data_IF_588582596618
#
_entry.id   IF_588582596618
#
_cell.length_a   1.000
_cell.length_b   1.000
_cell.length_c   1.000
_cell.angle_alpha   90.00
_cell.angle_beta   90.00
_cell.angle_gamma   90.00
#
_symmetry.space_group_name_H-M   'P 1'
#
loop_
_entity.id
_entity.type
_entity.pdbx_description
1 polymer ?
#
# COMPACT_ATOMS: atom_id res chain seq x y z
N UNK A 1 7.63 -2.76 -6.69
CA UNK A 1 6.37 -1.55 -6.61
C UNK A 1 6.04 -1.02 -5.84
N UNK A 2 6.08 0.01 -5.89
CA UNK A 2 5.66 1.09 -4.27
C UNK A 2 4.55 1.77 -5.24
N UNK A 3 3.38 1.55 -4.03
CA UNK A 3 1.85 2.40 -3.70
C UNK A 3 1.99 3.78 -3.21
N UNK A 4 1.05 4.84 -3.45
CA UNK A 4 0.79 5.92 -2.87
C UNK A 4 -0.31 5.83 -2.27
N UNK A 5 -0.31 6.43 -1.00
CA UNK A 5 -1.79 5.97 -0.16
C UNK A 5 -2.37 7.37 -0.90
N UNK A 6 -3.43 7.04 -1.42
CA UNK A 6 -4.64 9.05 -1.99
C UNK A 6 -5.59 8.96 -1.17
N UNK A 7 -6.14 7.55 -0.39
CA UNK A 7 -7.16 7.73 0.88
C UNK A 7 -6.70 7.53 2.12
N UNK A 8 -6.91 7.69 3.42
CA UNK A 8 -6.70 7.18 4.43
C UNK A 8 -6.88 5.82 4.84
N UNK A 9 -6.41 5.01 5.14
CA UNK A 9 -6.26 3.57 5.57
C UNK A 9 -6.20 3.81 7.41
N UNK A 10 -7.83 3.69 7.90
CA UNK A 10 -7.18 3.96 9.35
C UNK A 10 -7.37 2.51 9.78
N UNK A 11 -7.67 1.19 9.05
CA UNK A 11 -8.13 0.40 9.48
C UNK A 11 -6.90 -1.10 8.58
N UNK A 12 -6.11 -0.73 9.01
CA UNK A 12 -4.96 -1.73 8.16
C UNK A 12 -4.92 -2.91 9.33
N UNK A 13 -4.41 -4.28 8.91
CA UNK A 13 -4.53 -5.69 9.68
C UNK A 13 -3.04 -4.82 11.04
N UNK A 14 -2.06 -4.48 10.76
CA UNK A 14 -0.67 -4.04 11.38
C UNK A 14 -0.46 -2.65 12.01
N UNK A 15 -1.14 -1.70 11.55
CA UNK A 15 -1.55 -0.29 11.47
C UNK A 15 -1.78 0.61 10.34
N UNK A 16 -1.71 1.89 10.16
CA UNK A 16 -2.51 2.74 9.58
C UNK A 16 -1.79 3.36 8.66
N UNK A 17 -2.14 3.85 7.39
CA UNK A 17 -1.99 4.74 6.45
C UNK A 17 -2.66 6.08 6.34
N UNK A 18 -1.37 6.72 6.08
CA UNK A 18 -2.51 8.08 5.80
C UNK A 18 -2.23 8.54 4.51
N UNK A 19 -2.58 9.39 3.83
CA UNK A 19 -2.82 9.79 2.43
C UNK A 19 -1.20 10.72 2.31
N UNK A 20 -0.28 10.31 1.00
CA UNK A 20 0.28 10.54 0.99
C UNK A 20 1.68 9.78 1.68
N UNK A 21 1.12 8.53 2.60
CA UNK A 21 2.07 7.34 2.62
C UNK A 21 2.78 6.28 1.58
N UNK A 22 3.79 5.95 1.35
CA UNK A 22 4.14 5.29 0.60
C UNK A 22 4.23 3.90 1.48
N UNK A 23 3.50 3.03 0.83
CA UNK A 23 3.43 1.76 0.90
C UNK A 23 4.61 0.72 -0.82
N UNK A 24 4.40 -0.45 0.38
CA UNK A 24 6.10 -1.04 -0.55
C UNK A 24 5.21 -2.73 -0.67
N UNK A 25 5.18 -3.08 -2.05
CA UNK A 25 4.53 -4.08 -2.24
C UNK A 25 6.17 -5.65 -1.82
N UNK A 26 5.06 -6.54 -1.06
CA UNK A 26 5.65 -7.64 -0.28
C UNK A 26 4.69 -8.96 -0.95
N UNK A 27 5.20 -9.90 0.08
CA UNK A 27 4.17 -10.67 -0.18
C UNK A 27 4.18 -11.32 1.44
N UNK A 28 3.29 -11.73 2.03
CA UNK A 28 2.65 -12.03 3.07
C UNK A 28 1.93 -12.94 2.69
N UNK A 29 2.28 -14.38 3.38
CA UNK A 29 2.30 -15.94 3.44
C UNK A 29 1.80 -16.51 2.42
N UNK A 30 2.53 -15.27 1.15
CA UNK A 30 1.93 -16.38 -0.33
C UNK A 30 1.48 -14.88 -1.02
N UNK A 31 0.72 -14.15 -0.07
CA UNK A 31 -0.55 -12.98 -1.01
C UNK A 31 0.16 -12.19 -0.88
N UNK A 32 -0.16 -10.93 -2.22
CA UNK A 32 0.85 -9.32 -2.22
C UNK A 32 0.52 -9.27 -1.33
N UNK A 33 1.18 -8.10 -0.51
CA UNK A 33 0.77 -7.22 0.60
C UNK A 33 1.23 -5.69 0.68
N UNK A 34 0.61 -5.37 0.59
CA UNK A 34 1.06 -3.61 1.15
C UNK A 34 1.54 -3.59 1.94
N UNK A 35 2.67 -2.89 2.36
CA UNK A 35 3.39 -2.36 3.48
C UNK A 35 4.03 -1.27 3.93
N UNK A 36 4.13 -0.81 5.23
CA UNK A 36 4.29 0.47 5.39
C UNK A 36 5.49 0.23 6.65
N UNK A 37 6.12 0.73 6.05
CA UNK A 37 7.84 -0.32 6.50
C UNK A 37 7.88 -1.41 6.75
N UNK A 38 7.46 -1.76 8.30
CA UNK A 38 7.26 -3.37 8.45
C UNK A 38 5.78 -3.25 8.79
N UNK A 39 5.15 -3.02 8.96
CA UNK A 39 3.60 -3.26 9.21
C UNK A 39 3.01 -3.58 8.08
N UNK A 40 2.11 -4.24 7.54
CA UNK A 40 1.29 -5.06 7.04
C UNK A 40 0.27 -4.42 7.30
N UNK A 41 -0.38 -3.32 5.72
CA UNK A 41 -1.28 -2.71 5.77
C UNK A 41 -2.80 -3.80 5.40
N UNK A 42 -2.54 -3.71 4.16
CA UNK A 42 -3.30 -4.29 3.20
C UNK A 42 -3.04 -5.23 2.08
N UNK A 43 -3.34 -6.27 1.60
CA UNK A 43 -3.43 -6.68 0.29
C UNK A 43 -3.63 -6.01 -0.96
N UNK A 44 -2.59 -5.88 -2.04
CA UNK A 44 -2.50 -5.34 -2.61
C UNK A 44 -3.36 -5.07 -3.99
N UNK A 45 -4.25 -6.76 -4.02
CA UNK A 45 -5.24 -6.69 -4.94
C UNK A 45 -6.60 -6.52 -4.31
N UNK A 46 -6.49 -6.35 -3.02
CA UNK A 46 -8.06 -6.26 -2.53
C UNK A 46 -8.46 -4.50 -2.44
N UNK A 47 -9.65 -4.74 -3.14
CA UNK A 47 -10.39 -3.93 -3.41
C UNK A 47 -9.86 -2.12 -2.54
N UNK A 48 -10.17 -2.35 -1.15
CA UNK A 48 -9.39 -2.04 -0.32
C UNK A 48 -8.15 -0.79 -0.54
N UNK A 49 -6.96 -1.47 -1.29
CA UNK A 49 -6.31 -1.31 -1.88
C UNK A 49 -6.14 -0.76 -3.07
N UNK A 50 -6.98 -1.19 -4.17
CA UNK A 50 -7.61 -0.34 -5.10
C UNK A 50 -8.18 0.87 -5.49
N UNK A 51 -8.68 1.10 -3.93
CA UNK A 51 -9.53 2.36 -3.95
C UNK A 51 -8.93 3.37 -3.02
N UNK A 52 -7.80 3.29 -2.49
CA UNK A 52 -7.25 3.91 -1.02
C UNK A 52 -5.41 3.93 -1.60
N UNK A 53 -5.13 3.45 -2.60
CA UNK A 53 -3.91 3.29 -3.19
C UNK A 53 -3.58 3.53 -4.94
N UNK A 54 -2.78 4.51 -5.30
CA UNK A 54 -1.88 4.48 -6.43
C UNK A 54 -0.64 3.83 -6.82
N UNK A 55 -0.37 2.97 -7.90
CA UNK A 55 0.68 2.37 -8.21
C UNK A 55 1.63 3.49 -8.28
N UNK A 56 2.56 3.92 -8.19
CA UNK A 56 3.62 4.67 -8.55
C UNK A 56 4.15 4.11 -9.38
N UNK A 57 3.94 4.59 -10.75
CA UNK A 57 5.26 4.55 -11.88
C UNK A 57 5.80 5.35 -12.00
N UNK A 58 7.25 4.36 -11.99
CA UNK A 58 8.38 5.14 -12.11
C UNK A 58 9.20 5.88 -13.31
N UNK A 59 7.65 6.72 -13.58
CA UNK A 59 7.91 7.57 -14.88
C UNK A 59 8.28 9.49 -14.35
N UNK A 60 8.06 9.27 -12.93
CA UNK A 60 8.21 10.78 -12.38
C UNK A 60 10.42 10.49 -12.07
N UNK A 61 11.07 9.93 -12.54
CA UNK A 61 12.64 9.97 -12.33
C UNK A 61 12.76 10.93 -14.23
N UNK A 62 12.65 11.82 -14.49
CA UNK A 62 12.97 12.52 -15.29
C UNK A 62 13.46 13.83 -14.89
#
# INVERSE_FOLDING_TARGET
MKYRVIKDIPDGWEGTAQVGDILTLGRWEGDPTLYKGKNAICDADSKYALEHCELIKEAEAK
#
